data_IF_881756855512
#
_entry.id   IF_881756855512
#
_cell.length_a   1.000
_cell.length_b   1.000
_cell.length_c   1.000
_cell.angle_alpha   90.00
_cell.angle_beta   90.00
_cell.angle_gamma   90.00
#
_symmetry.space_group_name_H-M   'P 1'
#
loop_
_entity.id
_entity.type
_entity.pdbx_description
1 polymer ?
#
# COMPACT_ATOMS: atom_id res chain seq x y z
N UNK A 1 -1.32 -4.88 2.60
CA UNK A 1 -1.51 -4.91 0.70
C UNK A 1 -0.39 -6.05 0.42
N UNK A 2 -0.69 -6.36 -0.83
CA UNK A 2 -0.53 -8.02 -1.83
C UNK A 2 0.42 -7.20 -2.33
N UNK A 3 1.48 -7.72 -2.56
CA UNK A 3 2.93 -7.08 -3.10
C UNK A 3 3.45 -8.75 -3.92
N UNK A 4 3.47 -9.05 -4.63
CA UNK A 4 3.78 -10.27 -5.36
C UNK A 4 3.16 -11.57 -4.27
N UNK A 5 3.86 -12.65 -4.00
CA UNK A 5 3.69 -13.66 -2.84
C UNK A 5 3.77 -13.37 -1.70
N UNK A 6 3.82 -11.62 -1.44
CA UNK A 6 3.81 -11.23 -0.23
C UNK A 6 2.84 -10.43 0.20
N UNK A 7 2.70 -10.00 1.56
CA UNK A 7 1.84 -9.14 1.95
C UNK A 7 2.80 -8.19 2.84
N UNK A 8 2.48 -7.17 2.48
CA UNK A 8 3.07 -5.79 3.12
C UNK A 8 2.59 -4.66 4.35
N UNK A 9 3.09 -5.16 5.29
CA UNK A 9 2.46 -4.03 6.52
C UNK A 9 2.27 -2.52 6.07
N UNK A 10 1.28 -2.39 6.18
CA UNK A 10 1.40 -0.82 5.79
C UNK A 10 1.33 -0.13 7.35
N UNK A 11 0.74 -0.16 8.18
CA UNK A 11 0.57 0.31 9.37
C UNK A 11 0.21 -0.58 10.51
N UNK A 12 1.15 -0.52 11.73
CA UNK A 12 0.91 -1.45 12.79
C UNK A 12 0.28 -0.97 14.09
N UNK A 13 -0.69 -1.00 15.00
CA UNK A 13 -0.71 -0.44 16.28
C UNK A 13 -0.52 -1.75 17.39
N UNK A 14 0.57 -1.17 18.23
CA UNK A 14 0.62 -2.49 19.55
C UNK A 14 0.11 -2.24 20.54
N UNK A 15 -0.59 -3.10 21.51
CA UNK A 15 -0.87 -3.22 22.70
C UNK A 15 -0.02 -4.42 23.50
N UNK A 16 0.57 -3.90 24.06
CA UNK A 16 1.36 -4.76 25.49
C UNK A 16 2.42 -4.34 26.36
N UNK A 17 2.50 -4.16 26.90
CA UNK A 17 3.59 -3.61 28.01
C UNK A 17 4.86 -4.43 28.02
N UNK A 18 5.01 -5.56 27.18
CA UNK A 18 6.23 -6.70 27.01
C UNK A 18 6.56 -6.46 25.82
N UNK A 19 8.06 -6.09 25.50
CA UNK A 19 8.90 -5.94 24.71
C UNK A 19 9.00 -7.30 23.72
N UNK A 20 8.22 -8.19 22.72
CA UNK A 20 8.42 -8.87 21.81
C UNK A 20 9.74 -8.43 21.04
N UNK A 21 10.48 -9.17 21.17
CA UNK A 21 12.03 -9.46 20.28
C UNK A 21 11.82 -9.20 18.86
N UNK A 22 10.48 -9.53 18.10
CA UNK A 22 10.47 -9.25 16.72
C UNK A 22 9.12 -9.06 16.52
N UNK A 23 9.13 -7.32 15.45
CA UNK A 23 8.69 -6.23 15.99
C UNK A 23 7.92 -6.41 14.23
N UNK A 24 6.68 -6.23 14.11
CA UNK A 24 5.96 -5.92 13.09
C UNK A 24 5.98 -4.30 12.87
N UNK A 25 6.64 -4.07 11.70
CA UNK A 25 6.70 -2.58 11.60
C UNK A 25 6.24 -2.41 9.98
N UNK A 26 5.92 -1.18 9.62
CA UNK A 26 5.10 -0.93 8.15
C UNK A 26 6.47 -1.04 7.35
N UNK A 27 5.69 -1.46 6.29
CA UNK A 27 7.04 -2.25 4.90
C UNK A 27 7.60 -3.72 5.12
N UNK A 28 6.87 -4.10 6.56
CA UNK A 28 7.28 -5.46 6.69
C UNK A 28 6.66 -6.47 6.12
N UNK A 29 7.57 -7.42 5.08
CA UNK A 29 7.05 -8.35 4.24
C UNK A 29 6.82 -9.79 5.42
N UNK A 30 5.63 -10.45 5.13
CA UNK A 30 5.10 -11.79 5.23
C UNK A 30 4.43 -12.68 4.21
N UNK A 31 4.89 -13.88 4.15
CA UNK A 31 4.37 -14.99 3.01
C UNK A 31 2.92 -15.03 3.13
N UNK A 32 2.38 -14.67 2.22
CA UNK A 32 0.65 -14.63 1.68
C UNK A 32 0.36 -16.13 2.21
N UNK A 33 0.75 -17.54 1.45
CA UNK A 33 -0.02 -18.68 1.50
C UNK A 33 0.27 -19.15 2.78
N UNK A 34 1.03 -18.80 3.98
CA UNK A 34 1.15 -19.55 5.62
C UNK A 34 0.57 -18.34 6.26
N UNK A 35 -0.39 -17.00 5.74
CA UNK A 35 -0.74 -16.26 7.18
C UNK A 35 -2.31 -15.76 6.43
N UNK A 36 -2.94 -15.57 7.54
CA UNK A 36 -4.44 -15.40 7.41
C UNK A 36 -4.81 -13.89 6.66
N UNK A 37 -3.30 -12.75 6.73
CA UNK A 37 -3.76 -11.76 5.80
C UNK A 37 -3.59 -12.21 4.30
N UNK A 38 -2.44 -12.89 3.91
CA UNK A 38 -2.88 -13.22 2.42
C UNK A 38 -4.09 -14.50 2.02
N UNK A 39 -4.33 -15.22 2.82
CA UNK A 39 -5.50 -16.13 2.89
C UNK A 39 -6.86 -14.86 2.86
N UNK A 40 -6.67 -13.99 3.72
CA UNK A 40 -7.76 -12.86 3.40
C UNK A 40 -7.77 -12.29 1.79
N UNK A 41 -6.43 -11.81 1.70
CA UNK A 41 -6.82 -11.49 0.51
C UNK A 41 -6.75 -12.12 -0.77
N UNK A 42 -6.51 -13.45 -0.43
CA UNK A 42 -7.28 -14.38 -1.75
C UNK A 42 -8.04 -14.75 -1.84
N UNK A 43 -9.08 -14.59 -1.06
CA UNK A 43 -10.47 -14.57 -1.16
C UNK A 43 -11.67 -13.81 -1.93
N UNK A 44 -10.83 -11.97 -1.98
CA UNK A 44 -11.74 -11.00 -2.51
C UNK A 44 -10.68 -10.48 -3.87
N UNK A 45 -9.41 -11.56 -3.69
CA UNK A 45 -8.49 -10.91 -5.16
C UNK A 45 -8.99 -11.42 -6.52
N UNK A 46 -8.84 -10.71 -7.80
CA UNK A 46 -9.71 -11.13 -9.11
C UNK A 46 -9.12 -12.37 -9.28
N UNK A 47 -9.79 -12.70 -10.27
CA UNK A 47 -9.18 -14.43 -10.39
C UNK A 47 -8.21 -14.93 -10.78
N UNK A 48 -7.59 -13.93 -11.65
CA UNK A 48 -6.13 -13.46 -12.50
C UNK A 48 -5.25 -14.09 -11.79
N UNK A 49 -5.54 -12.94 -10.21
CA UNK A 49 -4.39 -12.75 -9.56
C UNK A 49 -4.86 -14.04 -9.09
N UNK A 50 -5.64 -14.85 -7.93
CA UNK A 50 -5.73 -15.58 -7.63
C UNK A 50 -5.52 -16.83 -8.13
N UNK A 51 -5.29 -16.77 -9.16
CA UNK A 51 -4.69 -18.11 -9.95
C UNK A 51 -3.26 -17.88 -9.96
N UNK A 52 -2.76 -16.78 -10.48
CA UNK A 52 -1.52 -16.68 -10.45
C UNK A 52 -0.79 -16.97 -9.40
N UNK A 53 -1.43 -16.50 -8.37
CA UNK A 53 -0.38 -16.28 -6.73
C UNK A 53 -0.65 -18.22 -6.37
N UNK A 54 -1.70 -18.90 -6.57
CA UNK A 54 -1.83 -20.47 -6.41
C UNK A 54 -0.85 -21.02 -7.30
N UNK A 55 -0.66 -20.71 -8.52
CA UNK A 55 0.02 -21.60 -9.13
C UNK A 55 2.46 -21.05 -8.43
N UNK A 56 2.42 -19.94 -8.75
CA UNK A 56 3.56 -19.65 -7.83
C UNK A 56 3.63 -20.28 -6.16
N UNK A 57 2.49 -20.68 -5.43
CA UNK A 57 2.67 -21.45 -4.40
C UNK A 57 2.97 -22.95 -4.63
N UNK A 58 2.43 -23.11 -5.62
CA UNK A 58 2.00 -24.60 -5.89
C UNK A 58 3.87 -24.93 -6.69
N UNK A 59 4.35 -23.78 -6.96
CA UNK A 59 5.51 -24.29 -7.45
C UNK A 59 6.61 -24.38 -6.79
N UNK A 60 6.54 -23.52 -5.19
CA UNK A 60 7.50 -23.52 -4.49
C UNK A 60 7.40 -24.32 -2.65
N UNK A 61 5.93 -24.33 -2.60
CA UNK A 61 5.84 -25.21 -1.10
C UNK A 61 5.97 -27.00 -1.52
N UNK A 62 7.20 -26.98 -0.35
CA UNK A 62 7.25 -28.92 -0.58
C UNK A 62 5.89 -29.89 -0.17
N UNK A 63 5.19 -28.93 0.69
CA UNK A 63 3.88 -29.68 1.13
C UNK A 63 2.46 -29.01 0.48
N UNK A 64 2.67 -28.82 -0.94
CA UNK A 64 1.72 -28.02 -1.45
C UNK A 64 -0.36 -28.53 -1.21
N UNK A 65 -0.08 -30.46 -1.61
CA UNK A 65 -1.72 -30.40 -1.48
C UNK A 65 -2.18 -30.41 -0.08
N UNK A 66 -1.56 -30.35 1.05
CA UNK A 66 -2.00 -29.88 2.68
C UNK A 66 -2.00 -27.97 2.68
N UNK A 67 -1.21 -27.51 1.85
CA UNK A 67 -1.08 -26.03 2.26
C UNK A 67 -2.21 -25.33 1.08
N UNK A 68 -2.23 -26.07 0.10
CA UNK A 68 -3.52 -25.50 -1.08
C UNK A 68 -5.10 -26.18 0.06
N UNK A 69 -5.28 -27.04 0.73
CA UNK A 69 -6.63 -27.12 1.44
C UNK A 69 -6.40 -26.46 2.66
N UNK A 70 -5.77 -26.02 3.42
CA UNK A 70 -5.88 -24.95 4.07
C UNK A 70 -5.79 -23.26 3.87
N UNK A 71 -5.31 -22.81 2.65
CA UNK A 71 -5.45 -21.96 1.77
C UNK A 71 -7.25 -21.84 1.58
N UNK A 72 -7.53 -22.54 0.58
CA UNK A 72 -8.55 -22.79 -0.02
C UNK A 72 -9.94 -23.52 0.66
N UNK A 73 -9.72 -23.62 1.91
CA UNK A 73 -10.62 -23.34 3.46
C UNK A 73 -10.48 -22.08 3.88
N UNK A 74 -9.82 -21.43 4.04
CA UNK A 74 -9.36 -20.03 4.50
C UNK A 74 -10.17 -18.97 3.30
N UNK A 75 -10.15 -19.01 2.70
CA UNK A 75 -10.75 -18.30 1.38
C UNK A 75 -12.16 -18.64 1.20
N UNK A 76 -12.59 -20.08 1.39
CA UNK A 76 -14.09 -20.51 1.62
C UNK A 76 -14.61 -19.61 3.02
N UNK A 77 -14.07 -19.89 4.30
CA UNK A 77 -14.31 -19.39 5.54
C UNK A 77 -14.71 -17.48 5.66
N UNK A 78 -13.65 -17.10 4.61
CA UNK A 78 -13.67 -15.28 4.40
C UNK A 78 -14.75 -15.24 3.62
N UNK A 79 -15.14 -16.03 2.33
CA UNK A 79 -16.09 -16.04 1.67
C UNK A 79 -17.86 -16.10 2.01
N UNK A 80 -17.61 -17.01 3.07
CA UNK A 80 -18.61 -17.47 4.13
C UNK A 80 -19.10 -16.09 5.10
N UNK A 81 -18.53 -16.03 5.93
CA UNK A 81 -17.72 -15.23 7.47
C UNK A 81 -17.48 -13.78 7.44
N UNK A 82 -16.51 -13.25 6.63
CA UNK A 82 -15.76 -12.39 6.14
C UNK A 82 -14.73 -12.22 6.96
N UNK A 83 -14.13 -13.37 7.48
CA UNK A 83 -12.66 -13.61 8.07
C UNK A 83 -11.81 -14.45 8.25
N UNK A 84 -11.02 -15.05 8.04
CA UNK A 84 -10.18 -16.25 8.53
C UNK A 84 -9.04 -16.55 9.47
N UNK A 85 -8.88 -17.46 10.14
CA UNK A 85 -7.52 -17.57 10.95
C UNK A 85 -6.04 -17.92 10.36
N UNK A 86 -5.34 -17.87 10.72
CA UNK A 86 -3.85 -18.66 10.63
C UNK A 86 -2.71 -18.50 11.53
N UNK A 87 -2.16 -19.79 12.24
CA UNK A 87 -1.21 -19.59 13.07
C UNK A 87 0.28 -20.00 12.07
N UNK A 88 0.93 -19.01 11.78
CA UNK A 88 2.10 -19.10 10.99
C UNK A 88 3.67 -19.48 11.76
N UNK A 89 2.90 -19.10 13.01
CA UNK A 89 4.54 -19.31 13.64
C UNK A 89 3.87 -19.94 15.48
N UNK A 90 4.50 -20.92 15.74
CA UNK A 90 4.67 -21.26 17.21
C UNK A 90 3.71 -20.33 18.41
N UNK A 91 2.64 -20.47 18.85
CA UNK A 91 1.85 -19.41 19.76
C UNK A 91 1.78 -17.92 19.33
N UNK A 92 1.84 -18.03 17.96
CA UNK A 92 1.10 -16.81 17.52
C UNK A 92 -0.42 -17.13 16.74
N UNK A 93 -1.85 -16.53 16.92
CA UNK A 93 -2.78 -17.07 16.30
C UNK A 93 -2.96 -15.67 15.52
N UNK A 94 -3.34 -15.04 14.39
CA UNK A 94 -3.68 -14.21 13.93
C UNK A 94 -4.46 -14.66 12.87
N UNK A 95 -6.01 -13.34 13.05
CA UNK A 95 -7.26 -13.09 12.39
C UNK A 95 -7.48 -12.08 11.73
N UNK A 96 -7.69 -12.15 10.83
CA UNK A 96 -7.46 -11.17 9.04
C UNK A 96 -9.10 -10.85 8.62
N UNK A 97 -9.69 -10.01 7.99
CA UNK A 97 -10.47 -9.89 7.37
C UNK A 97 -9.96 -9.15 6.13
N UNK A 98 -10.52 -9.10 4.81
CA UNK A 98 -10.63 -8.22 3.48
C UNK A 98 -11.23 -6.48 3.76
N UNK A 99 -10.62 -5.76 3.70
CA UNK A 99 -10.75 -4.34 3.47
C UNK A 99 -10.87 -3.74 2.15
N UNK A 100 -12.11 -3.81 1.50
CA UNK A 100 -12.69 -3.45 0.25
C UNK A 100 -12.89 -2.16 0.41
N UNK A 101 -12.12 -0.89 -0.26
CA UNK A 101 -12.36 0.43 -0.09
C UNK A 101 -13.09 0.75 -1.73
N UNK A 102 -13.52 1.58 -1.94
CA UNK A 102 -14.12 1.96 -3.33
C UNK A 102 -12.72 2.73 -3.90
N UNK A 103 -12.53 2.40 -5.16
CA UNK A 103 -10.84 3.15 -5.58
C UNK A 103 -9.61 2.65 -5.11
N UNK A 104 -9.54 1.89 -4.07
CA UNK A 104 -8.26 1.39 -3.73
C UNK A 104 -7.94 -0.05 -3.91
N UNK A 105 -6.84 -0.27 -4.22
CA UNK A 105 -6.24 -1.53 -4.34
C UNK A 105 -6.87 -2.59 -2.54
N UNK A 106 -6.93 -3.76 -2.74
CA UNK A 106 -7.44 -5.04 -1.99
C UNK A 106 -6.61 -4.52 -0.71
N UNK A 107 -6.88 -4.11 0.56
CA UNK A 107 -6.70 -4.04 1.85
C UNK A 107 -6.82 -5.07 2.90
N UNK A 108 -5.84 -5.38 3.89
CA UNK A 108 -6.46 -6.55 4.81
C UNK A 108 -6.16 -6.39 6.13
N UNK A 109 -7.45 -6.03 7.16
CA UNK A 109 -7.18 -5.44 8.27
C UNK A 109 -6.71 -6.78 9.04
N UNK A 110 -5.54 -6.79 9.77
CA UNK A 110 -5.29 -8.17 10.80
C UNK A 110 -5.62 -8.03 12.45
N UNK A 111 -5.91 -8.64 13.35
CA UNK A 111 -5.16 -8.77 14.57
C UNK A 111 -4.28 -9.98 14.65
N UNK A 112 -3.45 -10.15 15.62
CA UNK A 112 -2.64 -10.92 16.40
C UNK A 112 -2.17 -11.14 17.50
N UNK A 113 -2.06 -12.26 18.07
CA UNK A 113 -1.47 -12.46 19.75
C UNK A 113 -1.03 -13.28 19.78
N UNK A 114 -0.07 -13.28 20.55
CA UNK A 114 1.03 -15.07 21.58
C UNK A 114 -0.37 -15.19 22.32
N UNK A 115 -0.56 -16.62 22.23
CA UNK A 115 -1.48 -17.38 22.88
C UNK A 115 -0.76 -18.56 22.58
N UNK A 116 -1.56 -19.26 23.62
CA UNK A 116 -1.56 -21.24 23.86
C UNK A 116 -2.70 -21.37 23.53
N UNK A 117 -3.82 -20.59 23.83
CA UNK A 117 -5.17 -20.63 23.24
C UNK A 117 -5.25 -21.51 21.88
N UNK A 118 -6.30 -22.02 21.49
CA UNK A 118 -6.48 -22.74 20.19
C UNK A 118 -7.20 -21.45 19.29
N UNK A 119 -6.58 -21.86 17.89
CA UNK A 119 -7.15 -20.72 16.88
C UNK A 119 -8.73 -20.33 17.06
N UNK A 120 -9.52 -21.40 17.37
CA UNK A 120 -10.84 -21.39 16.83
C UNK A 120 -11.56 -20.33 18.68
N UNK A 121 -11.17 -21.14 19.81
CA UNK A 121 -11.16 -20.05 20.78
C UNK A 121 -11.13 -18.16 20.50
N UNK A 122 -9.73 -18.10 20.06
CA UNK A 122 -9.14 -16.70 19.85
C UNK A 122 -10.15 -15.88 18.75
N UNK A 123 -11.02 -16.84 17.63
CA UNK A 123 -11.16 -15.98 16.66
C UNK A 123 -13.05 -15.95 17.18
N UNK A 124 -13.22 -16.85 17.87
CA UNK A 124 -14.63 -16.66 18.83
C UNK A 124 -15.00 -15.04 19.34
N UNK A 125 -13.71 -14.85 19.56
CA UNK A 125 -13.65 -13.67 20.67
C UNK A 125 -13.43 -12.44 20.08
N UNK A 126 -12.83 -12.30 18.77
CA UNK A 126 -11.85 -11.33 18.09
C UNK A 126 -12.61 -11.05 16.93
N UNK A 127 -12.76 -12.15 15.66
CA UNK A 127 -13.24 -12.56 14.77
C UNK A 127 -14.70 -11.11 14.67
N UNK A 128 -15.72 -11.00 15.65
CA UNK A 128 -16.82 -9.88 15.66
C UNK A 128 -16.05 -8.21 16.25
N UNK A 129 -15.24 -8.38 17.23
CA UNK A 129 -14.79 -6.69 17.05
C UNK A 129 -14.15 -6.70 15.54
N UNK A 130 -12.83 -7.15 15.10
CA UNK A 130 -12.29 -7.07 13.74
C UNK A 130 -13.26 -6.74 12.80
N UNK A 131 -14.49 -7.47 12.63
CA UNK A 131 -15.48 -6.90 12.00
C UNK A 131 -16.34 -5.82 11.94
N UNK A 132 -16.61 -5.40 13.16
CA UNK A 132 -16.89 -4.18 13.53
C UNK A 132 -16.02 -2.83 13.36
N UNK A 133 -14.75 -3.34 13.72
CA UNK A 133 -13.61 -1.96 13.13
C UNK A 133 -13.88 -2.33 11.63
N UNK A 134 -13.58 -3.15 10.75
CA UNK A 134 -13.75 -3.20 9.40
C UNK A 134 -14.68 -2.66 9.14
N UNK A 135 -16.57 -2.93 9.60
CA UNK A 135 -17.48 -1.55 8.85
C UNK A 135 -16.64 -0.36 9.21
N UNK A 136 -16.53 0.07 10.46
CA UNK A 136 -16.79 1.41 10.64
C UNK A 136 -15.59 2.07 10.21
N UNK A 137 -14.09 1.47 9.58
CA UNK A 137 -13.30 1.89 8.59
C UNK A 137 -13.80 2.25 7.08
N UNK A 138 -14.60 1.23 6.84
CA UNK A 138 -15.42 1.28 5.43
C UNK A 138 -16.32 2.34 5.61
N UNK A 139 -17.01 2.65 6.70
CA UNK A 139 -17.93 3.58 6.62
C UNK A 139 -17.63 4.94 6.82
N UNK A 140 -16.57 5.42 7.77
CA UNK A 140 -15.40 6.31 7.87
C UNK A 140 -15.01 6.75 6.63
N UNK A 141 -14.36 6.14 6.03
CA UNK A 141 -13.52 6.43 4.36
C UNK A 141 -14.47 6.73 3.39
N UNK A 142 -15.70 5.78 3.47
CA UNK A 142 -16.91 6.25 2.03
C UNK A 142 -17.35 7.86 2.60
N UNK A 143 -17.51 8.25 4.16
CA UNK A 143 -18.38 9.11 4.69
C UNK A 143 -17.09 10.18 3.67
N UNK A 144 -15.81 10.28 4.33
CA UNK A 144 -14.71 11.02 3.49
C UNK A 144 -14.94 11.53 2.26
N UNK A 145 -15.28 10.41 1.49
CA UNK A 145 -14.86 10.24 -0.02
C UNK A 145 -15.97 10.95 -0.49
N UNK A 146 -17.43 11.23 0.18
CA UNK A 146 -19.16 11.49 -0.39
C UNK A 146 -19.04 13.05 0.19
N UNK A 147 -18.37 13.28 1.21
CA UNK A 147 -18.73 14.85 1.49
C UNK A 147 -17.91 15.14 0.65
N UNK A 148 -18.75 16.80 -0.67
CA UNK A 148 -18.27 17.63 -0.75
C UNK A 148 -16.95 18.36 -0.59
N UNK A 149 -16.09 18.34 -0.97
CA UNK A 149 -14.69 18.69 -0.37
C UNK A 149 -14.54 19.65 -0.60
N UNK A 150 -15.03 21.06 0.00
CA UNK A 150 -15.24 22.59 0.33
C UNK A 150 -13.68 22.96 -0.53
N UNK A 151 -12.90 22.52 -0.41
CA UNK A 151 -11.52 22.51 -1.37
C UNK A 151 -10.79 21.45 -1.62
N UNK A 152 -10.89 20.75 -2.54
CA UNK A 152 -10.64 19.35 -2.99
C UNK A 152 -11.38 18.86 -4.53
N UNK A 153 -12.18 20.27 -4.61
CA UNK A 153 -12.53 19.85 -6.26
C UNK A 153 -11.59 20.02 -7.28
N UNK A 154 -10.25 20.64 -7.28
CA UNK A 154 -9.57 20.78 -7.61
C UNK A 154 -8.47 19.24 -8.49
N UNK A 155 -8.51 18.30 -7.55
CA UNK A 155 -7.92 16.90 -7.89
C UNK A 155 -8.99 15.87 -8.98
N UNK A 156 -10.23 16.22 -8.91
CA UNK A 156 -11.61 15.38 -9.33
C UNK A 156 -11.36 15.57 -10.64
N UNK A 157 -11.29 16.82 -10.88
CA UNK A 157 -11.13 17.33 -12.53
C UNK A 157 -9.56 16.89 -13.49
N UNK A 158 -8.51 17.25 -12.28
CA UNK A 158 -7.30 16.46 -12.83
C UNK A 158 -7.24 14.67 -13.80
N UNK A 159 -7.27 13.83 -12.60
CA UNK A 159 -8.05 12.86 -13.11
C UNK A 159 -8.93 12.43 -14.24
N UNK A 160 -9.66 13.19 -14.25
CA UNK A 160 -10.63 13.04 -15.51
C UNK A 160 -9.98 13.51 -16.72
N UNK A 161 -9.26 14.92 -16.65
CA UNK A 161 -8.32 14.95 -18.11
C UNK A 161 -7.27 14.26 -18.54
N UNK A 162 -6.43 13.29 -17.54
CA UNK A 162 -5.23 12.86 -18.00
C UNK A 162 -5.78 11.74 -18.74
N UNK A 163 -7.33 11.14 -18.60
CA UNK A 163 -7.51 10.02 -18.78
C UNK A 163 -8.89 9.98 -20.56
N UNK A 164 -9.09 11.19 -20.49
CA UNK A 164 -8.94 11.61 -21.81
C UNK A 164 -8.49 11.78 -22.95
N UNK A 165 -7.05 11.40 -22.60
CA UNK A 165 -6.23 11.45 -24.05
C UNK A 165 -5.64 10.41 -24.64
N UNK A 166 -6.27 9.21 -23.94
CA UNK A 166 -6.40 7.86 -24.71
C UNK A 166 -7.18 7.20 -25.58
N UNK A 167 -7.87 8.23 -26.59
CA UNK A 167 -8.52 7.55 -27.39
C UNK A 167 -9.05 8.34 -28.21
N UNK A 168 -7.99 8.63 -29.09
CA UNK A 168 -8.72 9.56 -30.73
C UNK A 168 -7.63 8.05 -31.07
N UNK A 169 -8.20 7.03 -31.87
CA UNK A 169 -7.43 5.95 -32.75
C UNK A 169 -7.62 6.80 -34.38
N UNK A 170 -7.12 5.92 -35.25
CA UNK A 170 -7.45 5.51 -36.45
C UNK A 170 -6.19 6.58 -37.71
N UNK A 171 -5.79 5.72 -38.46
CA UNK A 171 -5.81 5.98 -39.93
C UNK A 171 -4.04 6.48 -40.59
N UNK A 172 -3.35 5.60 -40.84
CA UNK A 172 -2.11 5.69 -42.27
C UNK A 172 -3.19 6.44 -42.85
N UNK A 173 -1.75 7.26 -43.55
CA UNK A 173 -1.75 8.13 -44.90
C UNK A 173 -1.85 9.71 -45.10
N UNK A 174 -0.99 10.44 -44.15
CA UNK A 174 -0.74 11.36 -44.22
C UNK A 174 0.57 12.22 -43.79
N UNK A 175 1.38 11.39 -44.23
CA UNK A 175 3.09 11.79 -43.77
C UNK A 175 3.23 12.51 -45.04
N UNK A 176 3.25 13.54 -45.21
CA UNK A 176 3.84 14.49 -46.41
C UNK A 176 3.12 16.04 -46.85
N UNK A 177 3.08 17.17 -46.26
CA UNK A 177 3.23 18.14 -46.60
C UNK A 177 3.50 19.37 -45.68
N UNK A 178 4.30 20.38 -46.00
CA UNK A 178 4.65 21.63 -45.08
C UNK A 178 5.30 21.72 -43.56
N UNK A 179 6.35 21.69 -43.93
CA UNK A 179 7.43 22.04 -42.09
C UNK A 179 7.00 23.57 -42.28
N UNK A 180 7.46 23.58 -40.97
CA UNK A 180 8.01 24.52 -39.78
C UNK A 180 6.24 25.50 -39.80
N UNK A 181 6.00 25.36 -38.72
CA UNK A 181 5.27 26.11 -37.50
C UNK A 181 6.11 26.01 -35.81
N UNK A 182 6.84 26.81 -35.58
CA UNK A 182 7.65 26.86 -34.23
C UNK A 182 7.86 25.62 -33.13
N UNK A 183 9.27 25.33 -33.06
CA UNK A 183 9.61 24.64 -32.12
C UNK A 183 9.51 25.16 -30.33
N UNK A 184 8.12 25.61 -30.38
CA UNK A 184 7.57 26.51 -28.96
C UNK A 184 6.42 25.86 -28.96
N UNK A 185 6.11 25.46 -28.17
CA UNK A 185 4.70 24.77 -27.28
C UNK A 185 4.94 22.90 -27.85
N UNK A 186 5.19 21.55 -27.16
CA UNK A 186 3.91 21.73 -25.66
C UNK A 186 5.33 21.09 -24.58
N UNK A 187 5.41 22.11 -23.85
CA UNK A 187 5.97 21.82 -22.83
C UNK A 187 5.58 22.70 -21.84
N UNK A 188 4.45 22.00 -20.41
CA UNK A 188 4.33 23.09 -19.34
C UNK A 188 2.56 22.50 -19.20
N UNK A 189 1.92 21.62 -19.54
CA UNK A 189 0.84 21.41 -18.29
C UNK A 189 1.40 20.95 -17.28
N UNK A 190 1.37 22.11 -16.00
CA UNK A 190 1.96 21.97 -14.87
C UNK A 190 1.13 21.43 -13.99
N UNK A 191 0.21 20.64 -14.03
CA UNK A 191 -0.97 19.97 -13.22
C UNK A 191 -1.22 19.96 -11.54
N UNK A 192 0.11 19.89 -11.24
CA UNK A 192 -0.01 20.02 -9.89
C UNK A 192 0.58 21.34 -8.94
N UNK A 193 1.25 23.04 -10.22
CA UNK A 193 1.74 23.66 -9.52
C UNK A 193 1.08 24.54 -8.58
N UNK A 194 2.03 24.53 -7.34
CA UNK A 194 1.90 25.29 -6.33
C UNK A 194 1.17 24.48 -4.74
N UNK A 195 1.37 22.54 -5.35
CA UNK A 195 0.93 22.13 -4.19
C UNK A 195 1.89 21.66 -3.67
N UNK A 196 1.87 21.98 -1.86
CA UNK A 196 3.15 21.63 -1.05
C UNK A 196 2.59 19.76 -0.73
N UNK A 197 3.66 18.84 -1.11
CA UNK A 197 3.57 17.35 -0.78
C UNK A 197 5.09 16.96 0.15
N UNK A 198 4.56 16.60 1.60
CA UNK A 198 5.45 15.91 2.05
C UNK A 198 5.93 14.30 1.82
N UNK A 199 6.97 14.31 1.95
CA UNK A 199 7.88 13.24 1.86
C UNK A 199 8.47 12.39 3.15
N UNK A 200 7.07 11.62 3.59
CA UNK A 200 7.53 11.16 4.92
C UNK A 200 8.80 9.69 4.90
N UNK A 201 9.63 10.10 5.18
CA UNK A 201 10.59 8.69 5.15
C UNK A 201 11.91 8.74 6.36
N UNK A 202 12.74 7.57 7.16
CA UNK A 202 14.15 7.48 7.74
C UNK A 202 15.10 6.58 7.00
N UNK A 203 16.18 6.30 7.32
CA UNK A 203 16.49 5.61 6.46
C UNK A 203 16.52 4.02 6.31
N UNK A 204 16.63 3.55 5.05
CA UNK A 204 16.84 2.16 4.59
C UNK A 204 14.79 2.04 4.04
N UNK A 205 14.61 3.61 3.36
CA UNK A 205 14.02 3.64 2.39
C UNK A 205 14.21 3.20 0.98
N UNK A 206 13.52 1.93 0.24
CA UNK A 206 13.79 1.98 -1.25
C UNK A 206 14.04 3.23 -2.47
N UNK A 207 15.15 3.56 -2.34
CA UNK A 207 15.80 4.56 -3.40
C UNK A 207 15.16 4.88 -4.90
N UNK A 208 14.24 3.90 -5.34
CA UNK A 208 13.19 3.76 -6.58
C UNK A 208 11.54 4.74 -5.92
N UNK A 209 11.47 4.08 -4.97
CA UNK A 209 10.26 4.51 -4.49
C UNK A 209 10.31 5.90 -3.97
N UNK A 210 11.62 6.89 -4.27
CA UNK A 210 11.41 8.39 -3.18
C UNK A 210 11.85 8.94 -4.72
N UNK A 211 13.10 8.46 -5.39
CA UNK A 211 13.87 9.35 -6.76
C UNK A 211 12.68 9.71 -7.51
N UNK A 212 12.37 8.52 -8.02
CA UNK A 212 11.34 8.67 -9.44
C UNK A 212 9.78 9.36 -8.97
N UNK A 213 9.15 8.98 -8.17
CA UNK A 213 7.92 9.82 -7.45
C UNK A 213 8.11 11.76 -7.21
N UNK A 214 9.27 11.76 -6.61
CA UNK A 214 9.46 13.13 -6.25
C UNK A 214 9.81 13.75 -7.24
N UNK A 215 10.70 12.97 -8.16
CA UNK A 215 10.53 14.04 -10.10
C UNK A 215 9.66 13.97 -10.68
N UNK A 216 8.68 12.95 -10.36
CA UNK A 216 7.41 13.28 -11.11
C UNK A 216 6.87 14.33 -10.70
N UNK A 217 6.46 14.32 -9.42
CA UNK A 217 5.88 15.80 -8.43
C UNK A 217 6.44 16.95 -9.32
N UNK A 218 7.69 16.74 -8.55
CA UNK A 218 8.43 17.98 -9.02
C UNK A 218 7.95 18.69 -10.86
N UNK A 219 8.19 17.37 -11.78
CA UNK A 219 8.48 18.19 -12.79
C UNK A 219 6.46 18.53 -13.49
N UNK A 220 5.25 17.91 -12.45
CA UNK A 220 4.44 18.33 -12.47
C UNK A 220 4.39 19.82 -12.07
N UNK A 221 5.05 20.39 -11.38
CA UNK A 221 5.03 21.22 -10.92
C UNK A 221 4.63 21.77 -8.91
N UNK A 222 4.52 20.30 -8.04
CA UNK A 222 4.71 20.51 -6.90
C UNK A 222 5.83 20.69 -6.10
N UNK A 223 5.77 21.46 -4.90
CA UNK A 223 6.88 21.65 -3.91
C UNK A 223 6.47 20.31 -3.29
N UNK A 224 8.14 19.24 -3.51
CA UNK A 224 8.19 18.62 -2.59
C UNK A 224 9.30 18.60 -1.28
N UNK A 225 8.54 18.24 -0.22
CA UNK A 225 9.41 18.64 1.02
C UNK A 225 9.57 17.36 1.42
N UNK A 226 11.35 16.76 1.97
CA UNK A 226 11.35 15.43 2.57
C UNK A 226 10.97 15.76 4.26
N UNK A 227 10.40 14.78 4.97
CA UNK A 227 10.12 14.87 6.66
C UNK A 227 10.47 13.77 7.01
N UNK A 228 11.44 14.05 8.32
CA UNK A 228 12.08 12.83 8.55
C UNK A 228 12.12 13.14 10.20
N UNK A 229 12.40 11.74 10.62
CA UNK A 229 12.73 11.76 11.95
C UNK A 229 14.03 12.41 12.87
N UNK A 230 14.44 12.48 12.07
CA UNK A 230 16.18 12.96 12.27
C UNK A 230 16.89 14.51 11.47
N UNK A 231 17.70 15.21 12.12
CA UNK A 231 18.28 16.11 11.29
C UNK A 231 19.21 15.62 10.17
N UNK A 232 19.49 16.27 9.32
CA UNK A 232 20.81 16.33 7.93
C UNK A 232 20.20 15.63 6.98
N UNK A 233 20.51 14.57 6.85
CA UNK A 233 20.38 13.47 5.71
C UNK A 233 19.83 11.85 6.40
N UNK A 234 19.17 11.59 5.32
CA UNK A 234 18.51 9.92 5.19
C UNK A 234 19.23 9.21 4.07
N UNK A 235 19.21 7.75 4.36
CA UNK A 235 19.76 7.16 3.38
C UNK A 235 18.70 6.04 2.84
N UNK A 236 18.87 6.13 1.60
CA UNK A 236 18.30 4.49 0.41
C UNK A 236 18.78 3.41 0.90
N UNK A 237 18.43 2.85 0.70
CA UNK A 237 18.66 1.53 0.39
C UNK A 237 18.30 1.13 -1.00
N UNK A 238 19.91 0.45 -2.09
CA UNK A 238 19.60 0.27 -3.30
C UNK A 238 19.73 -1.00 -3.61
N UNK A 239 19.07 -2.28 -4.26
CA UNK A 239 18.99 -3.20 -4.54
C UNK A 239 19.65 -4.19 -3.19
N UNK A 240 21.00 -4.58 -2.97
CA UNK A 240 21.84 -5.18 -1.67
C UNK A 240 22.74 -4.55 -0.96
N UNK A 241 22.79 -2.70 -1.20
CA UNK A 241 23.55 -2.00 -0.71
C UNK A 241 22.86 -0.93 -0.20
N UNK A 242 23.54 0.14 0.80
CA UNK A 242 23.35 1.36 0.84
C UNK A 242 23.31 2.46 -0.20
N UNK A 243 22.02 2.88 -0.93
CA UNK A 243 22.35 4.07 -1.67
C UNK A 243 22.34 5.14 -1.71
N UNK A 244 22.27 6.34 -2.17
CA UNK A 244 21.70 7.98 -2.17
C UNK A 244 21.70 8.47 -0.72
N UNK A 245 22.06 9.51 -0.11
CA UNK A 245 21.32 10.31 0.64
C UNK A 245 20.86 11.15 0.32
N UNK A 246 20.14 11.36 0.85
CA UNK A 246 18.44 12.40 0.81
C UNK A 246 18.49 13.65 1.47
N UNK A 247 18.87 15.03 1.55
CA UNK A 247 18.60 15.76 2.48
C UNK A 247 17.10 15.78 3.47
N UNK A 248 17.21 16.19 4.60
CA UNK A 248 15.97 16.65 5.31
C UNK A 248 15.64 17.47 5.50
N UNK A 249 14.44 18.01 4.65
CA UNK A 249 13.95 19.31 4.37
C UNK A 249 13.32 19.87 5.61
N UNK A 250 12.76 19.08 6.26
CA UNK A 250 11.98 19.35 7.51
C UNK A 250 12.15 18.27 8.96
N UNK A 251 12.17 18.71 10.17
CA UNK A 251 12.19 17.26 11.14
C UNK A 251 10.75 17.12 10.89
N UNK A 252 10.50 15.95 11.32
CA UNK A 252 8.91 16.15 11.71
C UNK A 252 8.76 16.16 12.83
N UNK A 253 9.08 16.30 14.15
CA UNK A 253 8.56 16.96 15.48
C UNK A 253 8.07 18.74 15.02
N UNK A 254 8.45 19.26 13.44
CA UNK A 254 8.53 20.44 13.16
C UNK A 254 7.53 20.42 12.25
N UNK A 255 7.10 19.74 11.96
CA UNK A 255 6.24 19.41 10.44
C UNK A 255 5.06 19.32 10.81
N UNK A 256 4.03 20.52 10.12
CA UNK A 256 2.86 20.73 10.61
C UNK A 256 1.93 19.83 9.32
N UNK A 257 0.72 19.50 9.41
CA UNK A 257 -0.04 18.15 8.49
C UNK A 257 -0.74 19.82 7.73
N UNK A 258 -1.24 21.00 8.39
CA UNK A 258 -1.33 22.05 7.72
C UNK A 258 -0.77 22.92 6.47
N UNK A 259 0.72 22.71 6.64
CA UNK A 259 1.92 22.86 5.85
C UNK A 259 1.77 22.18 4.60
N UNK A 260 0.76 20.92 4.13
CA UNK A 260 1.30 19.89 3.22
C UNK A 260 -0.18 19.73 2.81
N UNK A 261 -0.29 19.65 1.59
CA UNK A 261 -1.71 19.17 0.63
C UNK A 261 -1.89 17.86 0.30
N UNK A 262 -0.90 17.08 0.08
CA UNK A 262 -0.95 15.81 0.29
C UNK A 262 1.00 15.04 1.08
N UNK A 263 0.50 13.33 0.93
CA UNK A 263 2.00 12.98 1.60
C UNK A 263 1.87 11.83 0.61
N UNK A 264 3.57 11.89 0.84
CA UNK A 264 4.39 10.52 -0.02
C UNK A 264 4.87 9.55 0.58
N UNK A 265 4.13 8.33 0.83
CA UNK A 265 5.35 7.21 2.00
C UNK A 265 6.14 5.99 0.92
N UNK A 266 7.10 6.71 0.62
CA UNK A 266 7.96 5.35 0.20
C UNK A 266 8.28 4.29 0.82
N UNK A 267 8.04 2.97 0.61
CA UNK A 267 8.57 1.74 1.11
C UNK A 267 10.04 1.99 1.22
N UNK A 268 10.05 0.92 2.20
CA UNK A 268 11.28 0.15 2.92
C UNK A 268 11.77 -0.78 2.88
N UNK A 269 12.72 -1.24 2.80
CA UNK A 269 13.85 -2.17 2.45
C UNK A 269 14.29 -3.20 3.80
N UNK A 270 14.64 -1.68 4.92
CA UNK A 270 15.22 -2.33 6.42
C UNK A 270 14.15 -2.61 6.98
N UNK A 271 14.26 -3.23 7.48
CA UNK A 271 13.78 -3.47 8.75
C UNK A 271 15.04 -4.03 10.04
N UNK A 272 14.76 -3.14 10.82
CA UNK A 272 16.25 -3.29 11.86
C UNK A 272 16.18 -4.49 12.75
#
# INVERSE_FOLDING_TARGET
MADRDEMVYLESIRYGRKVSLRSVVAGQRVPMALTSLGRAWLAVAPEVEYAARMADFAARAPHWPALRREIESAVAHVRRHGWCAASWQPEVVAISTPLALDHYPVHVLNVSLSTRAAAGDVARELAPRLMRLASDIRDAVQTAQSEPCTRACCMKELAAALQARHQVGTDDALLASFRTISRTAIMGDKTLDGLNVAILVTDGFEQSELQEPRRALDEAGAHTRVVAPKDGEVKGWKLKDWGDTVAVDVQLDAARAEDFDALLLPGGVINP
#
